data_IF_293604295589
#
_entry.id   IF_293604295589
#
_cell.length_a   1.000
_cell.length_b   1.000
_cell.length_c   1.000
_cell.angle_alpha   90.00
_cell.angle_beta   90.00
_cell.angle_gamma   90.00
#
_symmetry.space_group_name_H-M   'P 1'
#
loop_
_entity.id
_entity.type
_entity.pdbx_description
1 polymer ?
#
# COMPACT_ATOMS: atom_id res chain seq x y z
N UNK A 1 15.60 -2.34 7.11
CA UNK A 1 16.24 -3.29 6.38
C UNK A 1 15.93 -3.07 4.88
N UNK A 2 16.26 -3.99 3.86
CA UNK A 2 15.76 -4.31 2.64
C UNK A 2 16.01 -5.64 1.82
N UNK A 3 15.63 -6.25 0.75
CA UNK A 3 15.70 -6.85 0.74
C UNK A 3 14.94 -7.03 -0.71
N UNK A 4 15.16 -8.51 -1.39
CA UNK A 4 14.67 -8.84 -2.62
C UNK A 4 14.16 -10.18 -2.53
N UNK A 5 12.96 -10.63 -3.32
CA UNK A 5 12.81 -11.53 -3.29
C UNK A 5 11.94 -12.60 -4.57
N UNK A 6 12.77 -13.20 -5.23
CA UNK A 6 11.97 -14.06 -6.62
C UNK A 6 10.65 -14.50 -6.32
N UNK A 7 9.82 -14.54 -7.48
CA UNK A 7 8.20 -15.11 -7.17
C UNK A 7 8.87 -16.30 -8.33
N UNK A 8 9.56 -16.80 -8.80
CA UNK A 8 9.80 -18.10 -9.51
C UNK A 8 9.09 -19.02 -9.57
N UNK A 9 8.57 -19.34 -8.19
CA UNK A 9 8.20 -20.43 -7.53
C UNK A 9 6.40 -20.69 -7.80
N UNK A 10 6.03 -19.50 -8.13
CA UNK A 10 4.33 -19.32 -8.10
C UNK A 10 4.20 -19.35 -9.85
N UNK A 11 2.72 -19.72 -9.16
CA UNK A 11 2.17 -20.39 -10.41
C UNK A 11 1.42 -19.34 -11.55
N UNK A 12 1.93 -18.58 -12.72
CA UNK A 12 1.09 -17.52 -13.49
C UNK A 12 -0.43 -17.87 -13.28
N UNK A 13 -1.27 -18.92 -13.28
CA UNK A 13 -2.20 -19.52 -13.73
C UNK A 13 -3.42 -19.17 -12.42
N UNK A 14 -2.74 -19.08 -11.03
CA UNK A 14 -3.34 -18.31 -10.14
C UNK A 14 -3.73 -17.00 -10.04
N UNK A 15 -4.82 -16.00 -9.33
CA UNK A 15 -5.10 -14.77 -9.26
C UNK A 15 -4.39 -14.39 -8.12
N UNK A 16 -3.74 -15.11 -7.32
CA UNK A 16 -3.66 -14.78 -5.71
C UNK A 16 -2.34 -15.74 -5.45
N UNK A 17 -1.70 -15.55 -4.82
CA UNK A 17 -0.61 -16.06 -4.10
C UNK A 17 0.06 -15.21 -2.82
N UNK A 18 0.55 -16.59 -1.90
CA UNK A 18 0.90 -15.65 -0.66
C UNK A 18 2.67 -16.30 -0.91
N UNK A 19 3.22 -15.16 -0.56
CA UNK A 19 4.97 -15.48 -0.62
C UNK A 19 5.48 -15.11 1.14
N UNK A 20 6.15 -16.37 1.89
CA UNK A 20 6.54 -16.12 2.91
C UNK A 20 8.43 -15.29 2.47
N UNK A 21 8.14 -14.11 3.65
CA UNK A 21 9.46 -13.62 3.54
C UNK A 21 10.61 -14.19 4.62
N UNK A 22 11.35 -14.65 4.85
CA UNK A 22 12.44 -14.74 5.78
C UNK A 22 13.53 -14.00 6.29
N UNK A 23 13.43 -13.25 7.03
CA UNK A 23 14.56 -12.31 7.58
C UNK A 23 15.80 -13.35 8.06
N UNK A 24 16.78 -13.06 7.78
CA UNK A 24 17.59 -13.66 8.45
C UNK A 24 18.83 -12.23 8.99
N UNK A 25 19.64 -12.44 10.31
CA UNK A 25 19.09 -13.14 11.36
C UNK A 25 17.59 -12.65 11.86
N UNK A 26 16.81 -13.33 12.63
CA UNK A 26 15.51 -13.09 13.47
C UNK A 26 15.92 -11.48 13.96
N UNK A 27 14.78 -10.82 13.90
CA UNK A 27 14.20 -9.92 14.52
C UNK A 27 14.15 -9.93 16.08
N UNK A 28 14.44 -9.32 17.07
CA UNK A 28 14.04 -9.47 18.15
C UNK A 28 12.86 -8.71 18.97
N UNK A 29 11.92 -8.21 17.95
CA UNK A 29 10.55 -7.12 17.62
C UNK A 29 9.78 -7.75 16.92
N UNK A 30 8.47 -7.42 16.87
CA UNK A 30 7.78 -7.48 16.01
C UNK A 30 6.89 -6.31 15.13
N UNK A 31 7.02 -5.50 16.02
CA UNK A 31 6.89 -4.06 15.85
C UNK A 31 7.83 -3.20 14.59
N UNK A 32 7.52 -3.73 13.65
CA UNK A 32 8.31 -3.16 12.22
C UNK A 32 7.32 -3.03 11.66
N UNK A 33 7.15 -2.14 10.54
CA UNK A 33 6.09 -2.16 8.93
C UNK A 33 6.96 -2.58 7.49
N UNK A 34 6.20 -2.89 6.81
CA UNK A 34 6.57 -3.28 5.78
C UNK A 34 6.11 -2.77 4.69
N UNK A 35 6.73 -2.02 3.86
CA UNK A 35 6.88 -1.50 2.37
C UNK A 35 7.57 -2.26 1.20
N UNK A 36 7.45 -2.37 0.11
CA UNK A 36 7.06 -2.92 -1.24
C UNK A 36 6.28 -3.15 -2.15
N UNK A 37 6.86 -3.37 -3.26
CA UNK A 37 6.30 -3.74 -4.28
C UNK A 37 6.55 -4.53 -5.34
N UNK A 38 5.72 -5.19 -6.29
CA UNK A 38 6.58 -6.13 -7.10
C UNK A 38 6.73 -5.83 -8.22
N UNK A 39 7.97 -5.89 -8.68
CA UNK A 39 8.68 -5.41 -9.62
C UNK A 39 8.81 -6.37 -10.77
N UNK A 40 8.72 -5.59 -12.14
CA UNK A 40 8.82 -6.86 -12.98
C UNK A 40 10.00 -6.65 -13.25
N UNK A 41 10.40 -8.14 -14.83
CA UNK A 41 11.77 -8.47 -15.49
C UNK A 41 12.27 -7.15 -15.97
N UNK A 42 11.45 -6.50 -16.06
CA UNK A 42 12.84 -4.88 -17.22
C UNK A 42 12.75 -4.14 -15.45
N UNK A 43 12.64 -4.38 -14.47
CA UNK A 43 13.08 -3.55 -13.44
C UNK A 43 12.02 -2.51 -12.82
N UNK A 44 10.66 -2.16 -13.52
CA UNK A 44 10.04 -1.63 -13.27
C UNK A 44 8.50 -1.75 -12.68
N UNK A 45 8.07 -1.00 -11.61
CA UNK A 45 6.75 -0.90 -11.09
C UNK A 45 6.12 -1.66 -11.80
N UNK A 46 5.55 -3.09 -11.50
CA UNK A 46 4.12 -3.72 -12.18
C UNK A 46 3.07 -2.91 -11.70
N UNK A 47 2.05 -2.87 -12.56
CA UNK A 47 0.86 -1.77 -12.25
C UNK A 47 0.09 -2.99 -12.31
N UNK A 48 0.03 -4.59 -12.64
CA UNK A 48 -0.64 -5.58 -13.15
C UNK A 48 -0.93 -6.17 -11.21
N UNK A 49 -0.26 -5.93 -10.72
CA UNK A 49 -0.22 -6.97 -9.22
C UNK A 49 -0.28 -5.83 -8.06
N UNK A 50 -1.08 -5.91 -7.31
CA UNK A 50 -1.48 -5.78 -5.79
C UNK A 50 -0.53 -6.37 -5.00
N UNK A 51 -0.36 -5.82 -3.77
CA UNK A 51 0.83 -6.18 -2.66
C UNK A 51 0.45 -5.84 -1.47
N UNK A 52 0.20 -6.62 -0.60
CA UNK A 52 0.40 -6.43 1.16
C UNK A 52 1.24 -7.39 1.35
N UNK A 53 1.63 -6.32 2.59
CA UNK A 53 1.99 -7.28 4.10
C UNK A 53 1.62 -7.16 4.98
N UNK A 54 1.73 -8.61 5.75
CA UNK A 54 1.07 -9.05 7.37
C UNK A 54 2.06 -10.57 7.28
N UNK A 55 1.39 -11.02 8.54
CA UNK A 55 1.60 -12.26 9.12
C UNK A 55 2.89 -12.13 9.75
N UNK A 56 3.05 -10.52 10.45
CA UNK A 56 4.28 -10.61 10.80
C UNK A 56 5.38 -11.25 11.91
N UNK A 57 5.86 -12.06 12.20
CA UNK A 57 6.72 -12.49 13.20
C UNK A 57 8.14 -12.18 13.26
N UNK A 58 8.83 -12.68 14.49
CA UNK A 58 10.13 -12.39 14.62
C UNK A 58 11.63 -13.05 13.18
N UNK A 59 10.59 -13.91 12.62
CA UNK A 59 11.28 -14.78 11.51
C UNK A 59 11.27 -13.99 10.17
N UNK A 60 10.09 -12.55 10.13
CA UNK A 60 9.38 -12.14 9.20
C UNK A 60 8.44 -12.20 8.43
N UNK A 61 7.93 -12.35 7.64
CA UNK A 61 6.69 -11.67 7.52
C UNK A 61 5.98 -12.31 5.73
N UNK A 62 4.50 -12.20 5.73
CA UNK A 62 4.12 -12.80 4.38
C UNK A 62 3.85 -11.88 3.66
N UNK A 63 3.73 -11.73 2.18
CA UNK A 63 3.51 -10.98 1.08
C UNK A 63 1.81 -11.67 0.80
N UNK A 64 1.19 -10.90 0.34
CA UNK A 64 -0.20 -11.38 -0.26
C UNK A 64 -0.06 -10.50 -1.57
N UNK A 65 -0.50 -11.27 -2.63
CA UNK A 65 -0.06 -10.72 -4.39
C UNK A 65 -1.15 -11.34 -4.93
N UNK A 66 -1.89 -10.13 -5.34
CA UNK A 66 -3.20 -10.10 -6.28
C UNK A 66 -3.14 -9.58 -7.56
N UNK A 67 -2.85 -10.79 -8.95
CA UNK A 67 -3.24 -9.74 -10.30
C UNK A 67 -4.89 -8.80 -10.35
N UNK A 68 -4.36 -7.93 -11.01
CA UNK A 68 -5.27 -6.86 -11.36
C UNK A 68 -6.26 -7.38 -12.50
N UNK A 69 -7.36 -7.89 -12.31
CA UNK A 69 -7.85 -8.51 -13.66
C UNK A 69 -8.13 -7.27 -14.58
N UNK A 70 -6.89 -6.95 -15.27
CA UNK A 70 -6.73 -6.30 -16.69
C UNK A 70 -6.60 -7.00 -18.17
N UNK A 71 -7.75 -6.83 -18.92
CA UNK A 71 -8.00 -7.44 -19.77
C UNK A 71 -6.64 -7.02 -21.23
N UNK A 72 -5.65 -7.12 -20.45
CA UNK A 72 -4.26 -7.23 -21.17
C UNK A 72 -3.70 -8.25 -22.06
N UNK A 73 -3.64 -8.32 -23.56
CA UNK A 73 -2.69 -9.59 -24.05
C UNK A 73 -1.29 -9.58 -23.63
N UNK A 74 -0.49 -8.47 -23.15
CA UNK A 74 0.41 -8.46 -22.75
C UNK A 74 0.29 -8.37 -20.88
N UNK A 75 -0.02 -9.18 -20.51
CA UNK A 75 -0.16 -9.34 -18.76
C UNK A 75 1.10 -10.15 -18.48
N UNK A 76 1.70 -9.12 -17.15
CA UNK A 76 3.23 -9.31 -16.99
C UNK A 76 3.08 -10.88 -16.02
N UNK A 77 3.96 -11.46 -16.78
CA UNK A 77 3.99 -12.88 -16.03
C UNK A 77 4.95 -12.93 -14.60
N UNK A 78 4.07 -13.34 -13.42
CA UNK A 78 4.30 -13.09 -12.05
C UNK A 78 5.59 -14.02 -11.77
N UNK A 79 5.96 -15.19 -12.50
CA UNK A 79 7.03 -16.18 -12.13
C UNK A 79 8.30 -14.98 -12.75
N UNK A 80 8.10 -13.95 -13.61
CA UNK A 80 9.41 -13.36 -14.00
C UNK A 80 9.40 -12.16 -13.24
N UNK A 81 8.67 -11.85 -12.03
CA UNK A 81 8.88 -10.63 -11.23
C UNK A 81 9.23 -11.06 -10.16
N UNK A 82 9.60 -10.07 -9.35
CA UNK A 82 10.19 -10.03 -7.55
C UNK A 82 9.63 -8.73 -6.98
N UNK A 83 9.74 -9.57 -5.68
CA UNK A 83 9.30 -8.51 -4.59
C UNK A 83 10.22 -7.76 -4.03
N UNK A 84 10.46 -6.33 -4.28
CA UNK A 84 11.37 -5.43 -3.46
C UNK A 84 10.63 -5.40 -2.36
N UNK A 85 11.28 -4.97 -0.99
CA UNK A 85 10.95 -4.84 -0.02
C UNK A 85 11.78 -3.91 1.11
N UNK A 86 10.99 -3.65 1.79
CA UNK A 86 11.98 -2.30 2.59
C UNK A 86 11.29 -2.47 4.20
N UNK A 87 11.75 -3.14 5.04
CA UNK A 87 11.15 -3.05 6.94
C UNK A 87 12.01 -1.44 7.65
N UNK A 88 10.65 -0.99 7.79
CA UNK A 88 10.87 0.50 8.69
C UNK A 88 10.58 0.16 10.37
N UNK A 89 11.70 -0.25 10.94
CA UNK A 89 11.28 0.04 12.48
C UNK A 89 12.50 0.29 13.55
N UNK A 90 11.85 0.31 14.81
CA UNK A 90 13.19 1.34 15.47
C UNK A 90 14.21 -0.32 15.74
N UNK A 91 15.71 0.25 15.05
CA UNK A 91 16.41 -0.78 15.18
C UNK A 91 17.27 -1.19 16.60
N UNK A 92 16.76 0.34 17.45
CA UNK A 92 17.58 -0.81 19.09
C UNK A 92 16.48 -1.71 19.50
N UNK A 93 15.17 -1.75 19.06
CA UNK A 93 14.27 -2.76 19.70
C UNK A 93 14.37 -4.17 18.66
N UNK A 94 14.61 -3.82 17.42
CA UNK A 94 15.14 -5.03 16.48
C UNK A 94 16.44 -5.75 16.28
N UNK A 95 17.29 -5.03 17.45
CA UNK A 95 18.86 -5.94 17.48
C UNK A 95 19.57 -5.86 16.01
N UNK A 96 19.03 -4.96 14.81
CA UNK A 96 19.07 -5.17 13.66
C UNK A 96 19.30 -3.97 13.05
N UNK A 97 20.70 -3.17 12.29
CA UNK A 97 20.28 -2.09 11.39
C UNK A 97 20.87 -2.93 10.17
N UNK A 98 20.16 -2.01 9.31
CA UNK A 98 20.35 -2.02 7.58
C UNK A 98 22.19 -1.41 7.48
N UNK A 99 22.81 -2.14 6.94
CA UNK A 99 24.11 -2.09 6.73
C UNK A 99 23.96 -0.84 5.47
N UNK A 100 23.49 -0.75 4.77
CA UNK A 100 23.71 -0.07 3.41
C UNK A 100 23.04 1.25 3.28
N UNK A 101 21.70 1.41 4.18
CA UNK A 101 20.53 2.21 4.55
C UNK A 101 20.62 3.20 5.41
N UNK A 102 21.79 3.14 6.65
CA UNK A 102 21.96 3.84 8.16
C UNK A 102 21.78 5.58 7.94
N UNK A 103 21.96 5.84 6.75
CA UNK A 103 22.09 7.26 6.60
C UNK A 103 20.63 7.87 5.70
N UNK A 104 19.82 7.49 5.40
CA UNK A 104 19.03 6.93 5.13
C UNK A 104 17.60 7.77 6.40
N UNK A 105 16.60 8.96 6.12
CA UNK A 105 16.27 9.71 7.00
C UNK A 105 14.79 8.92 6.44
N UNK A 106 14.24 8.33 7.14
CA UNK A 106 12.71 8.15 6.88
C UNK A 106 11.38 8.74 7.62
N UNK A 107 10.28 9.38 7.20
CA UNK A 107 9.18 10.23 7.64
C UNK A 107 8.46 8.69 7.38
N UNK A 108 7.50 8.24 8.33
CA UNK A 108 6.20 7.55 8.42
C UNK A 108 5.51 8.44 9.14
N UNK A 109 4.05 7.80 8.37
CA UNK A 109 2.83 8.43 8.57
C UNK A 109 1.87 7.04 9.11
N UNK A 110 1.41 7.60 9.78
CA UNK A 110 0.18 6.25 10.22
C UNK A 110 -0.97 7.03 10.30
N UNK A 111 -2.11 6.81 9.58
CA UNK A 111 -3.36 7.41 9.50
C UNK A 111 -4.33 6.53 9.43
N UNK A 112 -5.72 6.97 9.85
CA UNK A 112 -6.68 5.92 9.47
C UNK A 112 -7.81 6.72 8.84
N UNK A 113 -8.46 6.14 7.59
CA UNK A 113 -9.52 7.06 7.41
C UNK A 113 -10.79 6.14 7.25
N UNK A 114 -12.46 6.99 7.20
CA UNK A 114 -13.14 6.10 6.67
C UNK A 114 -14.02 6.26 5.32
N UNK A 115 -14.39 4.99 4.72
CA UNK A 115 -14.81 5.28 3.79
C UNK A 115 -15.65 5.59 3.64
N UNK A 116 -16.11 6.92 2.61
CA UNK A 116 -17.30 7.19 1.66
C UNK A 116 -17.93 6.49 0.99
N UNK A 117 -19.49 6.44 0.92
CA UNK A 117 -20.05 5.74 -0.40
C UNK A 117 -19.35 6.38 -2.08
N UNK A 118 -19.51 7.94 -1.61
CA UNK A 118 -19.76 8.71 -3.05
C UNK A 118 -18.27 9.49 -3.10
N UNK A 119 -17.21 8.85 -2.45
CA UNK A 119 -15.82 9.34 -2.24
C UNK A 119 -15.03 8.46 -2.23
N UNK A 120 -14.25 8.38 -3.36
CA UNK A 120 -12.80 8.03 -4.09
C UNK A 120 -11.63 8.77 -3.65
N UNK A 121 -11.57 10.47 -3.17
CA UNK A 121 -10.65 10.99 -3.53
C UNK A 121 -10.00 11.38 -1.71
N UNK A 122 -9.07 10.87 -1.24
CA UNK A 122 -8.18 11.36 0.08
C UNK A 122 -7.33 12.18 0.08
N UNK A 123 -6.93 12.64 1.49
CA UNK A 123 -5.66 13.43 1.38
C UNK A 123 -5.27 13.00 2.89
N UNK A 124 -3.73 12.90 3.03
CA UNK A 124 -3.18 12.33 4.42
C UNK A 124 -2.24 13.59 4.75
N UNK A 125 -2.68 14.47 5.98
CA UNK A 125 -1.47 15.34 6.12
C UNK A 125 0.18 14.54 6.74
N UNK A 126 1.32 15.24 6.10
CA UNK A 126 2.72 14.99 6.76
C UNK A 126 2.65 16.02 7.53
N UNK A 127 3.41 15.48 8.63
CA UNK A 127 4.02 16.27 9.76
C UNK A 127 5.57 17.13 9.27
N UNK A 128 6.01 16.81 8.24
CA UNK A 128 7.04 17.02 7.62
C UNK A 128 6.79 17.02 6.47
N UNK A 129 7.62 18.39 6.07
CA UNK A 129 7.62 18.73 4.12
C UNK A 129 8.02 18.25 3.57
N UNK A 130 7.04 18.23 2.52
CA UNK A 130 7.43 17.29 1.73
C UNK A 130 7.72 18.26 0.28
N UNK A 131 8.67 17.45 -0.31
CA UNK A 131 10.21 17.98 -1.14
C UNK A 131 9.78 17.19 -3.08
N UNK A 132 9.87 18.30 -3.82
CA UNK A 132 9.76 17.71 -5.04
C UNK A 132 11.13 16.14 -5.19
N UNK A 133 10.79 15.82 -5.58
CA UNK A 133 11.74 14.40 -5.77
C UNK A 133 11.25 13.28 -4.29
N UNK A 134 11.08 13.41 -3.61
CA UNK A 134 10.70 12.66 -2.48
C UNK A 134 9.90 11.39 -3.24
N UNK A 135 10.36 10.21 -2.13
CA UNK A 135 9.65 9.01 -2.86
C UNK A 135 8.54 8.82 -1.47
N UNK A 136 7.40 7.94 -2.35
CA UNK A 136 6.56 7.94 -1.33
C UNK A 136 6.23 6.12 -1.06
N UNK A 137 6.06 5.58 -0.63
CA UNK A 137 5.59 4.21 -0.27
C UNK A 137 4.43 4.33 0.52
N UNK A 138 3.62 2.72 0.06
CA UNK A 138 2.17 2.94 0.99
C UNK A 138 2.23 1.78 1.06
N UNK A 139 1.38 1.65 2.17
CA UNK A 139 1.03 -0.16 2.62
C UNK A 139 -0.63 0.32 3.38
N UNK A 140 -1.60 -0.59 3.18
CA UNK A 140 -2.56 -0.31 3.19
C UNK A 140 -3.47 -1.68 4.18
N UNK A 141 -4.04 -1.64 5.39
CA UNK A 141 -4.83 -2.44 6.08
C UNK A 141 -6.36 -1.79 6.24
N UNK A 142 -7.31 -2.79 6.23
CA UNK A 142 -8.67 -2.82 6.05
C UNK A 142 -8.59 -3.23 7.33
N UNK A 143 -9.63 -2.64 8.85
CA UNK A 143 -9.73 -2.83 10.05
C UNK A 143 -10.62 -3.61 10.21
N UNK A 144 -11.86 -3.77 9.33
CA UNK A 144 -12.96 -4.53 9.16
C UNK A 144 -13.07 -5.80 8.15
N UNK A 145 -11.82 -6.02 7.39
CA UNK A 145 -12.15 -7.44 6.86
C UNK A 145 -10.60 -6.92 6.76
N UNK A 146 -9.96 -8.23 7.53
CA UNK A 146 -7.96 -8.14 7.29
C UNK A 146 -8.22 -9.11 6.23
N UNK A 147 -8.42 -9.19 5.07
CA UNK A 147 -8.19 -10.08 4.02
C UNK A 147 -8.37 -9.37 2.15
N UNK A 148 -8.48 -7.86 2.45
CA UNK A 148 -9.04 -7.42 1.45
C UNK A 148 -7.93 -6.57 1.05
N UNK A 149 -7.58 -6.79 -0.58
CA UNK A 149 -6.42 -6.06 -1.18
C UNK A 149 -7.18 -4.65 -1.16
N UNK A 150 -7.30 -4.00 -1.32
CA UNK A 150 -7.73 -2.24 -1.83
C UNK A 150 -6.32 -1.64 -2.77
N UNK A 151 -7.31 -1.36 -3.75
CA UNK A 151 -6.33 -0.62 -4.68
C UNK A 151 -6.44 1.07 -4.79
N UNK A 152 -4.97 1.41 -4.44
CA UNK A 152 -4.99 2.80 -4.36
C UNK A 152 -3.84 3.25 -5.10
N UNK A 153 -4.38 4.55 -5.66
CA UNK A 153 -3.29 5.23 -6.73
C UNK A 153 -3.13 6.76 -5.78
N UNK A 154 -1.45 6.61 -6.31
CA UNK A 154 -1.47 8.22 -5.53
C UNK A 154 -1.81 9.01 -6.97
N UNK A 155 -2.05 10.26 -6.89
CA UNK A 155 -2.83 11.16 -7.92
C UNK A 155 -1.81 12.56 -7.31
N UNK A 156 -1.28 13.40 -6.29
CA UNK A 156 -0.59 14.24 -6.52
C UNK A 156 0.13 14.45 -4.85
N UNK A 157 0.62 15.85 -4.65
CA UNK A 157 0.81 16.17 -3.53
C UNK A 157 0.98 17.36 -2.96
N UNK A 158 1.03 17.82 -1.84
CA UNK A 158 1.63 19.32 -1.51
C UNK A 158 2.74 19.22 -0.72
N UNK A 159 2.86 20.92 -0.01
CA UNK A 159 3.90 20.93 0.91
C UNK A 159 3.91 20.29 2.50
N UNK A 160 2.28 19.62 2.64
CA UNK A 160 2.52 18.78 4.08
C UNK A 160 1.38 17.93 3.56
N UNK A 161 0.79 17.50 2.31
CA UNK A 161 -0.38 16.69 2.00
C UNK A 161 0.21 15.70 0.60
N UNK A 162 -0.55 14.47 1.03
CA UNK A 162 -0.68 13.37 -0.01
C UNK A 162 -1.97 12.84 -0.28
N UNK A 163 -2.41 12.76 -1.61
CA UNK A 163 -3.40 13.06 -2.39
C UNK A 163 -3.39 11.82 -3.10
N UNK A 164 -4.53 10.82 -2.84
CA UNK A 164 -5.36 9.36 -3.42
C UNK A 164 -6.29 9.28 -3.64
N UNK A 165 -6.16 8.32 -5.33
CA UNK A 165 -7.63 7.51 -4.96
C UNK A 165 -8.09 6.22 -4.73
N UNK A 166 -8.87 5.81 -3.30
CA UNK A 166 -8.90 4.66 -3.48
C UNK A 166 -9.82 4.04 -4.55
N UNK A 167 -9.81 2.92 -5.16
CA UNK A 167 -10.67 2.33 -6.22
C UNK A 167 -10.93 1.12 -5.27
N UNK A 168 -12.32 0.54 -5.62
CA UNK A 168 -13.55 -0.47 -4.85
C UNK A 168 -12.53 -1.46 -5.02
N UNK A 169 -12.48 -2.55 -3.89
CA UNK A 169 -11.99 -3.89 -2.91
C UNK A 169 -12.13 -4.44 -4.38
N UNK A 170 -11.20 -5.32 -4.87
CA UNK A 170 -11.21 -6.28 -6.02
C UNK A 170 -11.84 -7.74 -5.45
N UNK A 171 -12.38 -7.61 -4.10
CA UNK A 171 -13.21 -8.66 -3.96
C UNK A 171 -14.77 -8.78 -4.59
N UNK A 172 -15.05 -9.40 -5.50
CA UNK A 172 -16.48 -9.15 -6.13
C UNK A 172 -18.00 -9.56 -5.37
N UNK A 173 -17.04 -10.42 -3.93
CA UNK A 173 -17.94 -10.94 -2.98
C UNK A 173 -17.75 -10.70 -1.42
N UNK A 174 -16.85 -9.62 -1.52
CA UNK A 174 -17.28 -8.95 -0.23
C UNK A 174 -18.54 -8.10 -0.54
N UNK A 175 -19.98 -8.16 0.63
CA UNK A 175 -20.72 -7.62 0.36
C UNK A 175 -20.77 -5.71 0.51
N UNK A 176 -19.28 -5.42 0.10
CA UNK A 176 -18.84 -4.27 0.21
C UNK A 176 -19.33 -3.30 -0.84
N UNK A 177 -21.23 -3.93 -1.39
CA UNK A 177 -20.91 -2.47 -2.12
C UNK A 177 -21.20 -1.36 -1.76
N UNK A 178 -20.22 -0.51 -1.81
CA UNK A 178 -20.06 1.03 -1.55
C UNK A 178 -21.55 1.37 -1.52
N UNK A 179 -22.09 1.27 -2.54
CA UNK A 179 -23.71 1.75 -3.00
C UNK A 179 -24.79 1.95 -2.01
N UNK A 180 -24.76 0.71 -1.32
CA UNK A 180 -25.12 0.56 0.03
C UNK A 180 -24.40 0.10 1.27
N UNK A 181 -23.67 0.35 2.70
CA UNK A 181 -22.99 -0.89 3.57
C UNK A 181 -24.34 -1.25 4.49
N UNK A 182 -25.30 -1.98 4.05
CA UNK A 182 -26.11 -2.80 4.62
C UNK A 182 -25.53 -4.35 4.53
N UNK A 183 -24.87 -4.76 5.78
CA UNK A 183 -24.61 -5.97 6.44
C UNK A 183 -25.92 -6.54 6.90
N UNK A 184 -26.36 -7.70 6.34
CA UNK A 184 -27.50 -8.64 7.09
C UNK A 184 -26.51 -9.43 7.96
N UNK A 185 -26.52 -9.12 9.34
CA UNK A 185 -26.07 -10.08 10.13
C UNK A 185 -27.31 -11.20 10.09
N UNK A 186 -27.82 -12.61 9.93
CA UNK A 186 -28.26 -13.35 10.33
C UNK A 186 -27.55 -14.50 11.13
N UNK A 187 -27.90 -14.28 12.54
CA UNK A 187 -27.56 -15.39 13.28
C UNK A 187 -28.70 -15.59 13.76
N UNK A 188 -29.25 -17.23 12.75
CA UNK A 188 -29.76 -17.96 13.14
C UNK A 188 -30.07 -18.85 14.92
N UNK A 189 -30.87 -18.26 15.69
CA UNK A 189 -31.78 -19.00 15.99
C UNK A 189 -32.24 -18.83 17.22
N UNK A 190 -34.07 -19.15 17.36
CA UNK A 190 -35.20 -18.83 17.63
C UNK A 190 -36.23 -17.17 18.30
N UNK A 191 -37.12 -17.42 17.44
CA UNK A 191 -38.58 -16.59 17.92
C UNK A 191 -37.93 -15.19 18.53
N UNK A 192 -37.85 -13.99 18.21
CA UNK A 192 -38.81 -13.19 18.10
C UNK A 192 -38.74 -11.91 16.80
N UNK A 193 -39.73 -11.47 16.44
CA UNK A 193 -40.65 -9.82 15.95
C UNK A 193 -39.97 -8.72 16.68
N UNK A 194 -38.59 -8.97 16.07
CA UNK A 194 -38.15 -7.54 16.50
C UNK A 194 -37.03 -6.86 15.60
N UNK A 195 -37.54 -5.81 14.64
CA UNK A 195 -36.40 -5.03 14.00
C UNK A 195 -35.19 -5.21 13.28
N UNK A 196 -35.59 -5.71 12.29
CA UNK A 196 -34.01 -5.48 11.42
C UNK A 196 -33.20 -4.17 11.33
N UNK A 197 -32.36 -3.96 12.11
CA UNK A 197 -31.69 -2.57 12.67
C UNK A 197 -30.50 -3.08 11.09
N UNK A 198 -30.66 -2.05 10.35
CA UNK A 198 -29.62 -1.92 8.97
C UNK A 198 -28.10 -0.93 9.79
N UNK A 199 -27.51 -2.15 10.12
CA UNK A 199 -25.98 -1.43 11.07
C UNK A 199 -25.66 -1.06 9.86
N UNK A 200 -25.48 0.58 9.43
CA UNK A 200 -24.47 1.23 8.49
C UNK A 200 -23.12 0.65 9.33
N UNK A 201 -22.09 -0.15 8.82
CA UNK A 201 -20.85 -0.63 9.14
C UNK A 201 -19.78 0.55 8.29
N UNK A 202 -19.55 1.75 8.87
CA UNK A 202 -17.99 2.58 8.62
C UNK A 202 -17.11 1.21 7.97
N UNK A 203 -16.36 1.34 7.52
CA UNK A 203 -15.48 0.93 6.52
C UNK A 203 -13.75 1.63 6.70
N UNK A 204 -12.77 1.34 7.97
CA UNK A 204 -11.83 1.76 8.21
C UNK A 204 -10.79 1.38 7.85
N UNK A 205 -9.90 2.47 7.12
CA UNK A 205 -8.92 1.75 6.42
C UNK A 205 -7.48 2.84 6.97
N UNK A 206 -6.57 1.86 7.65
CA UNK A 206 -5.29 2.09 8.13
C UNK A 206 -4.35 2.26 7.16
N UNK A 207 -3.65 3.56 6.73
CA UNK A 207 -2.89 3.63 5.91
C UNK A 207 -1.30 4.27 6.83
N UNK A 208 -0.52 3.19 6.27
CA UNK A 208 0.49 3.31 6.31
C UNK A 208 1.18 4.21 5.20
N UNK A 209 2.08 4.94 5.35
CA UNK A 209 3.42 5.87 4.30
C UNK A 209 4.70 5.71 5.23
N UNK A 210 5.59 5.56 3.94
CA UNK A 210 7.28 5.45 4.23
C UNK A 210 7.51 6.28 3.01
N UNK A 211 7.88 7.80 3.65
CA UNK A 211 9.09 8.60 2.85
C UNK A 211 9.66 9.04 3.19
N UNK A 212 10.66 8.86 1.82
CA UNK A 212 12.56 8.83 1.41
C UNK A 212 12.54 10.45 0.76
N UNK A 213 13.61 10.94 1.26
CA UNK A 213 13.94 11.79 0.94
C UNK A 213 14.80 12.20 -0.28
N UNK A 214 14.23 12.98 -1.07
CA UNK A 214 14.88 13.06 -2.43
C UNK A 214 16.47 13.25 -2.51
N UNK A 215 16.98 13.32 -1.32
CA UNK A 215 18.71 13.87 -1.05
C UNK A 215 18.88 12.15 -1.92
N UNK A 216 18.72 11.12 -1.22
CA UNK A 216 18.76 9.46 -1.53
C UNK A 216 18.21 9.54 -2.89
N UNK A 217 19.43 8.59 -3.51
CA UNK A 217 18.34 8.40 -5.42
C UNK A 217 18.51 6.97 -5.46
N UNK A 218 19.38 6.10 -4.45
CA UNK A 218 19.57 4.48 -4.56
C UNK A 218 19.04 4.07 -3.26
N UNK A 219 18.50 2.95 -3.26
CA UNK A 219 17.88 2.07 -1.76
C UNK A 219 18.82 1.01 -2.01
N UNK A 220 20.07 1.24 -0.90
CA UNK A 220 20.86 0.10 -1.53
C UNK A 220 20.03 -1.43 -0.74
N UNK A 221 19.97 -2.37 -1.36
CA UNK A 221 19.63 -3.81 -1.26
C UNK A 221 20.28 -4.80 -0.01
N UNK A 222 20.09 -4.83 1.67
CA UNK A 222 20.72 -5.63 2.24
C UNK A 222 21.08 -6.98 1.62
N UNK A 223 20.38 -7.66 1.58
CA UNK A 223 20.49 -9.19 0.98
C UNK A 223 20.99 -9.40 -0.40
N UNK A 224 21.43 -8.52 -0.91
CA UNK A 224 22.20 -8.31 -2.45
C UNK A 224 23.03 -7.44 -2.38
N UNK A 225 23.94 -7.52 -3.40
CA UNK A 225 24.82 -6.40 -4.27
C UNK A 225 24.13 -5.69 -4.73
N UNK A 226 24.19 -4.38 -4.86
CA UNK A 226 23.93 -3.68 -5.56
C UNK A 226 22.35 -2.46 -4.86
N UNK A 227 21.70 -1.85 -5.47
CA UNK A 227 21.02 -0.71 -5.11
C UNK A 227 19.55 -0.70 -6.21
N UNK A 228 18.14 -0.30 -5.58
CA UNK A 228 17.83 0.41 -6.91
C UNK A 228 17.33 1.80 -6.46
N UNK A 229 17.53 2.14 -8.01
CA UNK A 229 17.08 3.30 -8.46
C UNK A 229 15.21 3.36 -7.20
N UNK A 230 15.27 4.72 -6.72
CA UNK A 230 14.11 5.26 -5.81
C UNK A 230 12.47 5.66 -6.75
N UNK A 231 13.35 6.34 -8.08
CA UNK A 231 12.39 6.69 -8.72
C UNK A 231 11.28 5.67 -9.45
N UNK A 232 12.09 4.63 -9.81
CA UNK A 232 11.99 3.86 -10.88
C UNK A 232 10.86 2.86 -9.75
N UNK A 233 11.33 2.55 -8.48
CA UNK A 233 10.12 1.62 -7.19
C UNK A 233 9.05 2.66 -6.48
N UNK A 234 9.34 3.49 -6.42
CA UNK A 234 8.14 4.20 -5.39
C UNK A 234 7.00 5.49 -6.25
N UNK A 235 6.44 5.96 -5.27
CA UNK A 235 5.80 6.99 -6.55
C UNK A 235 6.78 8.69 -6.05
N UNK A 236 7.05 8.91 -7.44
CA UNK A 236 7.84 10.00 -6.51
C UNK A 236 6.93 11.02 -6.69
N UNK A 237 7.66 12.32 -5.95
CA UNK A 237 6.53 13.13 -6.07
C UNK A 237 7.38 14.50 -7.00
N UNK A 238 6.87 14.51 -7.70
CA UNK A 238 6.84 15.55 -9.46
C UNK A 238 6.38 16.98 -9.52
N UNK A 239 7.24 17.57 -10.35
CA UNK A 239 6.12 19.19 -10.47
C UNK A 239 4.89 18.97 -10.55
N UNK A 240 4.81 18.10 -11.74
CA UNK A 240 3.61 17.77 -12.26
C UNK A 240 2.40 17.10 -11.85
N UNK A 241 2.95 16.35 -10.68
CA UNK A 241 1.65 15.93 -9.61
C UNK A 241 2.06 16.87 -8.57
N UNK A 242 2.32 18.17 -8.35
CA UNK A 242 1.79 18.94 -7.33
C UNK A 242 0.39 19.84 -7.50
N UNK A 243 0.11 19.64 -6.46
CA UNK A 243 -0.87 20.93 -6.26
C UNK A 243 -0.82 22.47 -4.90
N UNK A 244 -1.25 22.82 -5.82
CA UNK A 244 -0.81 23.98 -5.14
C UNK A 244 -2.20 24.33 -3.81
N UNK A 245 -2.98 23.48 -3.68
CA UNK A 245 -4.74 23.11 -3.04
C UNK A 245 -3.89 23.05 -1.52
N UNK A 246 -4.41 23.83 -0.54
CA UNK A 246 -4.63 23.38 0.36
C UNK A 246 -5.62 22.32 1.34
N UNK A 247 -5.63 21.47 2.03
CA UNK A 247 -6.12 20.80 2.36
C UNK A 247 -7.74 21.04 2.73
N UNK A 248 -8.75 20.48 2.44
CA UNK A 248 -9.62 20.72 2.29
C UNK A 248 -10.80 20.83 1.07
N UNK A 249 -10.15 20.83 -0.05
CA UNK A 249 -10.49 21.05 -1.16
C UNK A 249 -11.06 20.01 -1.54
N UNK A 250 -11.95 19.27 -2.29
CA UNK A 250 -12.43 18.30 -3.29
C UNK A 250 -11.74 18.62 -4.72
N UNK A 251 -11.02 17.49 -5.33
CA UNK A 251 -10.09 18.10 -6.58
C UNK A 251 -11.06 17.67 -7.46
N UNK A 252 -12.63 17.43 -7.55
CA UNK A 252 -13.46 18.41 -8.60
C UNK A 252 -14.60 19.25 -8.33
N UNK A 253 -14.01 19.93 -8.36
CA UNK A 253 -14.98 20.97 -9.07
C UNK A 253 -14.00 22.57 -9.91
N UNK A 254 -14.16 22.70 -11.10
CA UNK A 254 -13.91 23.26 -12.28
C UNK A 254 -13.33 22.66 -13.08
N UNK A 255 -13.84 22.33 -14.22
CA UNK A 255 -13.69 22.49 -15.55
C UNK A 255 -15.15 22.51 -16.35
N UNK A 256 -15.88 23.43 -15.85
CA UNK A 256 -16.78 23.97 -16.96
C UNK A 256 -17.03 25.02 -17.87
N UNK A 257 -15.39 25.41 -18.23
CA UNK A 257 -15.95 26.32 -18.87
C UNK A 257 -15.98 26.15 -20.43
N UNK A 258 -17.57 26.55 -20.35
CA UNK A 258 -18.01 27.10 -22.01
C UNK A 258 -17.65 28.00 -22.15
N UNK A 259 -16.75 27.97 -23.68
CA UNK A 259 -17.16 28.71 -24.94
C UNK A 259 -16.73 28.62 -26.16
#
# INVERSE_FOLDING_TARGET
MTGIVNLKDLNNNNTEHYKRINIKPPLEDENYEVFGLVISKNNLKSEDFLIRFGLYDLNGFSAMIRTLENSNINATEIKECYILWMIIGNPLKLSVFSPKNRELEVNCIKESITLQPDNSYYSIKSSARLSQGDTVFVNIYCSTTNYELINIKLIGWSNNCIYFRIFKSIYKNSHLNISNPSIIISDSDEDDSDSLTNIKTNIIIDIRMCILSSEYKILGIDNKEGGCHLDLVGYTLTKENFSKRSSGENPISTKIDSK
#
